data_IF_165763447239
#
_entry.id   IF_165763447239
#
_cell.length_a   1.000
_cell.length_b   1.000
_cell.length_c   1.000
_cell.angle_alpha   90.00
_cell.angle_beta   90.00
_cell.angle_gamma   90.00
#
_symmetry.space_group_name_H-M   'P 1'
#
loop_
_entity.id
_entity.type
_entity.pdbx_description
1 polymer ?
#
# COMPACT_ATOMS: atom_id res chain seq x y z
N UNK A 1 -19.39 -12.47 -13.52
CA UNK A 1 -18.13 -12.96 -13.27
C UNK A 1 -17.38 -11.85 -12.94
N UNK A 2 -17.01 -11.30 -13.75
CA UNK A 2 -15.93 -9.80 -13.22
C UNK A 2 -16.06 -8.98 -12.88
N UNK A 3 -17.56 -8.23 -13.11
CA UNK A 3 -18.03 -7.09 -12.69
C UNK A 3 -18.47 -7.32 -10.98
N UNK A 4 -18.75 -9.12 -11.16
CA UNK A 4 -19.00 -9.35 -9.51
C UNK A 4 -18.33 -9.41 -8.49
N UNK A 5 -17.21 -9.94 -9.06
CA UNK A 5 -15.64 -9.68 -8.72
C UNK A 5 -15.25 -8.51 -7.82
N UNK A 6 -15.31 -7.30 -9.08
CA UNK A 6 -15.13 -6.10 -9.09
C UNK A 6 -16.17 -5.49 -7.60
N UNK A 7 -17.45 -5.90 -7.61
CA UNK A 7 -18.18 -5.15 -6.79
C UNK A 7 -17.82 -5.84 -5.01
N UNK A 8 -17.60 -6.99 -5.27
CA UNK A 8 -17.27 -8.02 -3.99
C UNK A 8 -15.86 -6.96 -3.43
N UNK A 9 -14.63 -6.70 -4.35
CA UNK A 9 -13.40 -6.15 -3.89
C UNK A 9 -14.35 -4.80 -3.85
N UNK A 10 -14.42 -4.17 -4.14
CA UNK A 10 -15.15 -2.79 -3.65
C UNK A 10 -15.36 -2.99 -2.48
N UNK A 11 -16.14 -4.14 -2.05
CA UNK A 11 -16.88 -4.27 -0.95
C UNK A 11 -15.22 -4.38 -0.04
N UNK A 12 -14.93 -5.28 0.06
CA UNK A 12 -14.02 -5.83 1.07
C UNK A 12 -12.93 -4.73 1.33
N UNK A 13 -12.88 -3.48 0.37
CA UNK A 13 -12.12 -2.83 0.40
C UNK A 13 -12.33 -1.82 0.96
N UNK A 14 -13.62 -1.31 1.02
CA UNK A 14 -14.64 -0.21 1.54
C UNK A 14 -14.34 0.88 0.43
N UNK A 15 -14.43 0.60 -1.04
CA UNK A 15 -14.39 1.97 -1.72
C UNK A 15 -15.17 1.46 -2.91
N UNK A 16 -15.38 2.69 -3.56
CA UNK A 16 -16.36 3.14 -4.68
C UNK A 16 -15.02 3.60 -5.98
N UNK A 17 -14.09 3.35 -5.93
CA UNK A 17 -13.05 3.26 -6.78
C UNK A 17 -13.01 2.30 -7.74
N UNK A 18 -13.50 3.24 -9.61
CA UNK A 18 -13.79 2.32 -10.81
C UNK A 18 -13.03 1.28 -11.04
N UNK A 19 -11.37 1.38 -10.61
CA UNK A 19 -10.49 0.92 -11.13
C UNK A 19 -10.46 0.04 -9.99
N UNK A 20 -10.90 -0.79 -9.81
CA UNK A 20 -10.84 -2.21 -8.92
C UNK A 20 -10.51 -3.50 -9.65
N UNK A 21 -9.87 -3.93 -9.51
CA UNK A 21 -9.48 -5.76 -10.05
C UNK A 21 -8.75 -6.70 -9.32
N UNK A 22 -9.08 -7.77 -10.01
CA UNK A 22 -7.61 -8.70 -9.39
C UNK A 22 -6.97 -8.95 -10.66
N UNK A 23 -5.14 -8.62 -10.36
CA UNK A 23 -3.89 -8.72 -10.92
C UNK A 23 -3.80 -10.27 -11.12
N UNK A 24 -3.29 -10.97 -12.32
CA UNK A 24 -3.09 -12.70 -12.46
C UNK A 24 -1.60 -12.67 -12.42
N UNK A 25 -1.53 -12.42 -10.62
CA UNK A 25 -0.34 -12.72 -10.26
C UNK A 25 -0.19 -12.86 -8.87
N UNK A 26 0.61 -13.23 -8.05
CA UNK A 26 0.68 -13.31 -6.22
C UNK A 26 0.35 -12.04 -5.72
N UNK A 27 0.48 -11.73 -4.34
CA UNK A 27 0.52 -10.76 -3.54
C UNK A 27 1.61 -9.42 -4.15
N UNK A 28 2.92 -9.97 -4.38
CA UNK A 28 4.06 -9.59 -5.23
C UNK A 28 3.34 -8.53 -6.21
N UNK A 29 2.56 -9.31 -7.19
CA UNK A 29 2.66 -8.45 -8.20
C UNK A 29 1.82 -7.08 -8.15
N UNK A 30 0.67 -7.43 -6.75
CA UNK A 30 0.09 -6.17 -6.76
C UNK A 30 1.19 -4.86 -6.13
N UNK A 31 2.01 -5.52 -4.92
CA UNK A 31 3.31 -4.15 -5.05
C UNK A 31 3.49 -4.19 -6.53
N UNK A 32 4.36 -4.98 -7.41
CA UNK A 32 4.63 -4.43 -8.86
C UNK A 32 3.50 -3.76 -9.33
N UNK A 33 2.56 -3.88 -9.79
CA UNK A 33 1.57 -3.42 -10.12
C UNK A 33 1.79 -1.85 -9.63
N UNK A 34 1.72 -1.54 -8.35
CA UNK A 34 1.40 -0.27 -7.91
C UNK A 34 2.86 0.42 -8.03
N UNK A 35 4.32 -0.08 -8.17
CA UNK A 35 5.21 0.85 -8.36
C UNK A 35 5.46 0.57 -9.70
N UNK A 36 5.15 0.03 -10.46
CA UNK A 36 5.44 0.08 -11.85
C UNK A 36 4.43 1.58 -12.66
N UNK A 37 3.32 1.35 -12.04
CA UNK A 37 2.38 2.47 -12.89
C UNK A 37 2.63 3.74 -12.20
N UNK A 38 3.10 4.20 -10.91
CA UNK A 38 3.24 5.19 -10.16
C UNK A 38 4.74 5.96 -9.96
N UNK A 39 5.42 5.27 -10.53
CA UNK A 39 7.10 5.17 -10.31
C UNK A 39 7.67 5.71 -11.43
N UNK A 40 8.25 7.39 -12.02
CA UNK A 40 9.23 7.04 -12.92
C UNK A 40 11.04 7.07 -12.41
N UNK A 41 11.64 7.00 -13.37
CA UNK A 41 13.25 6.84 -12.93
C UNK A 41 13.58 8.23 -12.22
N UNK A 42 14.32 8.47 -11.02
CA UNK A 42 14.62 9.54 -10.64
C UNK A 42 13.11 9.90 -8.97
N UNK A 43 12.07 9.72 -9.12
CA UNK A 43 11.48 9.80 -8.35
C UNK A 43 11.47 9.30 -6.90
N UNK A 44 11.46 10.10 -5.98
CA UNK A 44 11.51 9.83 -4.48
C UNK A 44 10.37 9.46 -4.01
N UNK A 45 10.74 8.34 -3.67
CA UNK A 45 9.75 6.99 -3.07
C UNK A 45 10.11 6.59 -1.29
N UNK A 46 9.13 7.05 -0.55
CA UNK A 46 9.37 7.14 0.81
C UNK A 46 8.88 5.74 1.47
N UNK A 47 9.63 4.67 1.78
CA UNK A 47 9.56 3.62 2.13
C UNK A 47 9.57 3.59 3.61
N UNK A 48 8.65 3.17 4.24
CA UNK A 48 8.36 2.43 5.84
C UNK A 48 8.79 0.68 5.92
N UNK A 49 9.81 0.87 6.75
CA UNK A 49 10.38 -0.72 6.97
C UNK A 49 10.33 -1.40 8.32
N UNK A 50 9.31 -1.59 9.26
CA UNK A 50 8.87 -2.59 10.06
C UNK A 50 9.07 -4.07 10.33
N UNK A 51 9.62 -4.67 8.93
CA UNK A 51 9.74 -5.81 8.38
C UNK A 51 10.23 -5.78 6.95
N UNK A 52 10.12 -7.63 6.64
CA UNK A 52 10.16 -7.97 5.54
C UNK A 52 9.91 -7.35 4.31
N UNK A 53 7.93 -6.74 4.59
CA UNK A 53 7.23 -6.47 3.31
C UNK A 53 8.19 -4.89 3.02
N UNK A 54 8.22 -3.76 3.73
CA UNK A 54 9.09 -2.55 3.52
C UNK A 54 10.51 -2.74 2.78
N UNK A 55 11.34 -4.14 3.17
CA UNK A 55 12.62 -4.27 2.58
C UNK A 55 12.10 -4.29 1.00
N UNK A 56 11.64 -5.36 0.53
CA UNK A 56 11.01 -5.75 -0.36
C UNK A 56 10.62 -4.87 -1.47
N UNK A 57 9.92 -3.73 -1.34
CA UNK A 57 8.86 -2.58 -1.65
C UNK A 57 10.30 -1.67 -1.52
N UNK A 58 10.96 -1.19 -1.31
CA UNK A 58 12.30 -0.84 -0.87
C UNK A 58 13.10 -1.35 -2.50
N UNK A 59 13.50 -2.74 -2.35
CA UNK A 59 14.15 -3.26 -3.34
C UNK A 59 13.56 -2.90 -5.08
N UNK A 60 12.01 -3.37 -5.16
CA UNK A 60 11.46 -3.17 -5.93
C UNK A 60 11.09 -1.82 -6.69
N UNK A 61 11.27 -0.57 -5.86
CA UNK A 61 10.65 1.06 -6.04
C UNK A 61 12.17 1.25 -6.99
N UNK A 62 13.14 0.78 -6.32
CA UNK A 62 15.06 1.07 -6.88
C UNK A 62 14.99 -0.13 -8.12
N UNK A 63 14.43 -0.77 -8.34
CA UNK A 63 14.38 -1.43 -9.87
C UNK A 63 13.64 -0.79 -10.69
N UNK A 64 12.36 0.11 -10.07
CA UNK A 64 12.29 0.93 -11.38
C UNK A 64 12.79 2.60 -11.75
N UNK A 65 13.97 2.55 -10.47
CA UNK A 65 14.47 3.56 -10.72
C UNK A 65 14.26 4.88 -9.94
N UNK A 66 13.63 4.43 -8.63
CA UNK A 66 13.44 5.44 -7.75
C UNK A 66 14.55 5.85 -6.80
N UNK A 67 14.32 7.10 -6.20
CA UNK A 67 15.31 7.56 -5.30
C UNK A 67 14.59 6.93 -4.00
N UNK A 68 15.18 5.92 -3.59
CA UNK A 68 14.27 5.17 -2.22
C UNK A 68 14.63 5.60 -1.29
N UNK A 69 13.75 6.33 -0.50
CA UNK A 69 13.71 6.74 1.15
C UNK A 69 13.46 6.08 2.43
N UNK A 70 14.18 5.24 2.87
CA UNK A 70 13.86 4.19 3.85
C UNK A 70 13.53 4.63 4.99
N UNK A 71 12.30 5.03 5.79
CA UNK A 71 11.80 5.10 7.53
C UNK A 71 12.12 3.87 8.00
N UNK A 72 13.12 3.43 8.93
CA UNK A 72 12.91 2.11 9.54
C UNK A 72 12.77 2.25 10.55
N UNK A 73 11.91 1.31 11.28
CA UNK A 73 11.66 0.68 13.00
C UNK A 73 12.30 -0.79 13.18
N UNK A 74 12.48 -0.64 14.66
CA UNK A 74 12.90 -2.33 14.83
C UNK A 74 11.60 -3.12 14.31
N UNK A 75 11.84 -4.41 14.40
CA UNK A 75 10.61 -5.12 14.65
C UNK A 75 9.79 -4.97 16.09
N UNK A 76 8.20 -5.20 15.68
CA UNK A 76 7.40 -4.92 16.65
C UNK A 76 6.91 -3.41 16.73
N UNK A 77 7.64 -2.53 15.97
CA UNK A 77 7.30 -1.07 16.37
C UNK A 77 5.93 -0.42 15.06
N UNK A 78 5.73 -0.36 15.01
CA UNK A 78 4.79 1.09 14.17
C UNK A 78 4.99 2.19 14.06
N UNK A 79 4.29 3.04 13.20
CA UNK A 79 4.37 4.31 12.44
C UNK A 79 4.03 5.33 13.00
N UNK A 80 3.71 6.09 13.47
CA UNK A 80 3.04 7.26 14.31
C UNK A 80 2.80 8.52 13.06
N UNK A 81 1.70 8.92 13.24
CA UNK A 81 1.73 10.51 12.16
C UNK A 81 2.73 11.94 12.28
N UNK A 82 3.29 11.85 13.91
CA UNK A 82 4.60 12.68 13.46
C UNK A 82 5.64 12.17 13.04
N UNK A 83 6.15 11.08 13.21
CA UNK A 83 7.02 10.71 12.59
C UNK A 83 7.24 10.88 11.13
N UNK A 84 5.88 10.19 10.55
CA UNK A 84 5.19 10.10 8.94
C UNK A 84 5.29 11.65 8.60
N UNK A 85 4.79 12.38 9.25
CA UNK A 85 4.91 14.13 8.59
C UNK A 85 6.57 14.49 8.92
N UNK A 86 7.27 14.15 9.51
CA UNK A 86 8.45 14.51 9.81
C UNK A 86 9.48 13.75 8.68
N UNK A 87 9.44 12.73 8.09
CA UNK A 87 9.14 11.81 6.84
C UNK A 87 9.16 12.73 5.40
N UNK A 88 8.16 12.74 5.50
CA UNK A 88 7.32 13.53 4.11
C UNK A 88 8.01 14.95 4.05
N UNK A 89 7.54 15.44 5.31
CA UNK A 89 8.38 16.73 5.41
C UNK A 89 9.99 17.24 4.95
N UNK A 90 10.79 16.35 5.37
CA UNK A 90 11.95 16.33 4.81
C UNK A 90 12.21 15.82 3.14
N UNK A 91 11.63 14.70 2.86
CA UNK A 91 11.83 13.48 1.63
C UNK A 91 11.08 14.45 0.55
N UNK A 92 9.33 15.04 0.72
CA UNK A 92 8.73 15.83 0.20
C UNK A 92 8.73 14.64 -1.14
N UNK A 93 8.45 12.98 -0.87
CA UNK A 93 7.98 11.86 -1.64
C UNK A 93 7.10 12.06 -2.95
N UNK A 94 6.79 11.41 -4.17
CA UNK A 94 5.97 11.47 -4.57
C UNK A 94 4.66 10.09 -4.16
N UNK A 95 5.47 9.25 -3.68
CA UNK A 95 4.89 8.32 -2.98
C UNK A 95 5.35 7.55 -1.81
N UNK A 96 4.41 7.32 -0.95
CA UNK A 96 4.84 6.73 0.28
C UNK A 96 4.00 5.32 0.73
N UNK A 97 4.92 4.07 0.62
CA UNK A 97 4.36 2.95 0.69
C UNK A 97 4.49 2.53 2.34
N UNK A 98 3.45 1.88 2.60
CA UNK A 98 3.13 1.47 4.05
C UNK A 98 2.61 -0.27 4.17
N UNK A 99 2.87 -0.96 5.29
CA UNK A 99 2.40 -2.14 5.00
C UNK A 99 1.47 -1.99 6.69
N UNK A 100 -0.15 -2.39 6.55
CA UNK A 100 -0.40 -2.98 7.06
C UNK A 100 -1.12 -3.30 8.13
N UNK A 101 -0.28 -5.05 7.92
CA UNK A 101 -0.10 -5.75 8.45
C UNK A 101 1.13 -6.55 8.28
N UNK A 102 2.62 -6.12 8.57
CA UNK A 102 3.78 -6.57 8.68
C UNK A 102 4.01 -8.04 9.12
N UNK A 103 3.27 -9.32 8.77
CA UNK A 103 3.23 -10.63 8.62
C UNK A 103 4.66 -11.18 9.14
N UNK A 104 5.85 -10.58 8.76
CA UNK A 104 7.23 -10.68 9.32
C UNK A 104 7.91 -10.70 10.98
N UNK A 105 6.63 -9.40 11.30
CA UNK A 105 6.67 -9.10 12.48
C UNK A 105 5.63 -9.31 13.85
N UNK A 106 4.36 -9.37 12.64
CA UNK A 106 3.48 -9.42 13.65
C UNK A 106 2.85 -8.13 13.69
N UNK A 107 3.11 -6.89 13.38
CA UNK A 107 3.21 -5.23 13.52
C UNK A 107 2.03 -5.11 12.85
N UNK A 108 0.86 -4.18 13.49
CA UNK A 108 -0.20 -3.87 12.56
C UNK A 108 0.25 -1.63 12.49
N UNK A 109 -0.03 -1.80 11.86
CA UNK A 109 -0.11 -0.45 11.59
C UNK A 109 -1.07 0.46 11.00
N UNK A 110 -1.36 1.52 12.34
CA UNK A 110 -3.19 2.33 11.79
C UNK A 110 -2.69 3.08 10.81
N UNK A 111 -3.48 3.55 9.82
CA UNK A 111 -3.68 4.17 8.62
C UNK A 111 -4.70 5.38 8.80
N UNK A 112 -5.41 5.49 9.78
CA UNK A 112 -6.63 6.68 10.21
C UNK A 112 -5.77 8.03 10.23
N UNK A 113 -5.82 8.81 9.16
CA UNK A 113 -5.06 10.07 9.20
C UNK A 113 -3.64 10.56 8.89
N UNK A 114 -3.38 8.90 7.58
CA UNK A 114 -2.58 9.00 6.92
C UNK A 114 -2.54 9.57 5.46
N UNK A 115 -3.84 9.22 5.01
CA UNK A 115 -3.63 9.53 3.39
C UNK A 115 -4.16 11.08 3.30
N UNK A 116 -4.63 11.69 4.39
CA UNK A 116 -4.80 13.37 4.92
C UNK A 116 -3.61 14.24 4.77
N UNK A 117 -2.52 13.47 5.51
CA UNK A 117 -1.10 13.93 5.99
C UNK A 117 -0.50 14.03 4.37
N UNK A 118 -0.81 13.02 4.12
CA UNK A 118 0.17 12.53 2.42
C UNK A 118 -0.42 13.87 1.87
N UNK A 119 -1.62 13.73 1.63
CA UNK A 119 -2.17 14.55 0.50
C UNK A 119 -1.69 16.23 0.92
N UNK A 120 -1.70 16.70 2.16
CA UNK A 120 -1.03 18.09 2.47
C UNK A 120 0.63 18.35 1.90
N UNK A 121 1.37 17.10 1.71
CA UNK A 121 2.62 17.16 0.68
C UNK A 121 2.67 16.96 -0.82
N UNK A 122 1.28 16.67 -1.50
CA UNK A 122 1.54 16.16 -2.41
C UNK A 122 1.80 14.85 -2.79
N UNK A 123 1.45 14.05 -1.76
CA UNK A 123 2.10 12.37 -1.90
C UNK A 123 1.46 11.69 -2.24
N UNK A 124 1.52 10.52 -3.07
CA UNK A 124 0.19 9.58 -3.42
C UNK A 124 0.53 8.18 -2.13
N UNK A 125 0.06 7.75 -1.61
CA UNK A 125 -0.69 6.63 -0.27
C UNK A 125 -0.36 5.01 -0.96
N UNK A 126 0.69 3.94 -0.66
CA UNK A 126 0.15 2.89 -1.49
C UNK A 126 0.15 2.40 -0.01
N UNK A 127 -0.89 1.17 0.29
CA UNK A 127 -0.51 0.24 1.34
C UNK A 127 -0.78 -1.07 1.18
N UNK A 128 -0.07 -1.88 1.52
CA UNK A 128 0.09 -2.97 1.75
C UNK A 128 -1.02 -4.06 2.78
N UNK A 129 -2.07 -4.51 2.39
CA UNK A 129 -2.91 -4.99 2.96
C UNK A 129 -3.13 -6.98 2.97
N UNK A 130 -2.51 -7.54 2.14
CA UNK A 130 -1.73 -8.76 1.97
C UNK A 130 -2.38 -9.56 3.01
N UNK A 131 -1.71 -9.46 4.25
CA UNK A 131 -1.68 -9.70 5.60
C UNK A 131 -2.94 -9.68 6.82
N UNK A 132 -3.90 -8.47 5.63
CA UNK A 132 -4.61 -7.76 7.18
C UNK A 132 -6.18 -7.91 6.35
N UNK A 133 -6.10 -7.58 5.06
CA UNK A 133 -7.56 -7.32 4.52
C UNK A 133 -8.78 -8.07 5.05
N UNK A 134 -9.67 -7.86 5.72
CA UNK A 134 -10.55 -9.10 6.08
C UNK A 134 -10.26 -9.34 7.86
N UNK A 135 -9.19 -9.10 8.33
CA UNK A 135 -8.71 -9.45 9.68
C UNK A 135 -8.27 -8.18 10.22
N UNK A 136 -8.39 -7.25 10.48
CA UNK A 136 -8.68 -6.22 10.62
C UNK A 136 -9.86 -4.72 10.13
N UNK A 137 -9.75 -3.36 10.49
CA UNK A 137 -10.30 -2.86 9.66
C UNK A 137 -9.81 -2.09 8.66
N UNK A 138 -10.22 -1.86 7.50
CA UNK A 138 -9.90 -1.21 5.85
C UNK A 138 -11.07 0.18 5.74
N UNK A 139 -10.42 0.97 5.50
CA UNK A 139 -11.76 2.09 4.98
C UNK A 139 -10.56 3.06 4.31
N UNK A 140 -10.73 2.20 2.43
CA UNK A 140 -9.51 2.87 1.72
C UNK A 140 -10.54 4.12 1.56
N UNK A 141 -11.45 4.51 1.24
CA UNK A 141 -12.32 5.67 0.52
C UNK A 141 -11.89 7.02 1.79
N UNK A 142 -12.17 6.30 2.94
CA UNK A 142 -12.56 7.43 4.06
C UNK A 142 -11.22 8.01 4.58
N UNK A 143 -10.24 6.71 4.39
CA UNK A 143 -8.92 6.74 5.07
C UNK A 143 -7.73 7.82 3.79
N UNK A 144 -8.14 8.11 2.62
CA UNK A 144 -7.94 8.32 1.61
C UNK A 144 -6.85 7.98 1.00
N UNK A 145 -6.69 6.42 0.87
CA UNK A 145 -5.49 5.82 0.31
C UNK A 145 -5.66 5.62 -0.90
N UNK A 146 -4.40 5.79 -1.70
CA UNK A 146 -4.83 6.00 -3.55
C UNK A 146 -4.72 4.68 -4.22
N UNK A 147 -3.69 3.95 -3.45
CA UNK A 147 -3.78 2.71 -4.06
C UNK A 147 -3.58 1.38 -2.68
N UNK A 148 -4.35 0.60 -3.08
CA UNK A 148 -4.38 -0.15 -2.11
C UNK A 148 -4.13 -1.91 -2.78
N UNK A 149 -3.99 -3.12 -2.35
CA UNK A 149 -3.91 -4.01 -2.55
C UNK A 149 -3.62 -5.30 -1.33
N UNK A 150 -4.20 -6.46 -2.08
CA UNK A 150 -3.89 -7.90 -1.11
C UNK A 150 -3.34 -9.19 -1.65
N UNK A 151 -3.68 -10.01 -1.21
CA UNK A 151 -3.43 -11.52 -2.10
C UNK A 151 -4.40 -12.29 -1.36
N UNK A 152 -4.87 -12.96 -2.37
CA UNK A 152 -6.41 -13.88 -2.12
C UNK A 152 -5.72 -15.17 -1.40
N UNK A 153 -4.20 -15.70 -0.74
CA UNK A 153 -4.22 -16.77 0.14
C UNK A 153 -4.18 -16.35 1.08
N UNK A 154 -4.75 -15.02 2.35
CA UNK A 154 -4.53 -14.87 3.38
C UNK A 154 -6.20 -15.24 4.06
N UNK A 155 -6.62 -14.17 4.55
CA UNK A 155 -7.77 -13.85 5.28
C UNK A 155 -8.96 -14.55 4.28
N UNK A 156 -8.75 -13.89 3.00
CA UNK A 156 -9.76 -14.32 2.04
C UNK A 156 -10.02 -15.43 1.46
N UNK A 157 -8.75 -16.57 2.11
CA UNK A 157 -8.76 -17.96 2.15
C UNK A 157 -8.98 -18.37 0.36
N UNK A 158 -8.62 -17.64 -0.60
CA UNK A 158 -8.52 -18.05 -1.96
C UNK A 158 -7.27 -18.78 -2.31
N UNK A 159 -7.19 -19.97 -3.29
CA UNK A 159 -6.02 -19.83 -3.86
C UNK A 159 -5.40 -19.19 -4.10
N UNK A 160 -3.56 -19.06 -4.05
CA UNK A 160 -2.67 -17.94 -4.32
C UNK A 160 -2.34 -17.76 -5.92
N UNK A 161 -2.17 -16.49 -6.51
CA UNK A 161 -1.94 -16.14 -7.35
C UNK A 161 -2.97 -15.43 -8.20
N UNK A 162 -3.95 -14.89 -7.30
CA UNK A 162 -4.51 -13.26 -7.76
C UNK A 162 -4.70 -12.24 -6.29
N UNK A 163 -4.01 -10.77 -7.06
CA UNK A 163 -3.87 -9.49 -6.30
C UNK A 163 -5.09 -8.90 -6.64
N UNK A 164 -5.76 -9.31 -5.29
CA UNK A 164 -6.90 -7.76 -5.95
C UNK A 164 -6.48 -6.04 -5.19
N UNK A 165 -6.38 -5.80 -5.88
CA UNK A 165 -6.13 -3.90 -6.40
C UNK A 165 -6.90 -3.12 -6.41
N UNK A 166 -7.00 -1.85 -6.02
CA UNK A 166 -8.13 -0.92 -6.12
C UNK A 166 -6.61 0.60 -6.25
N UNK A 167 -7.25 1.60 -7.13
CA UNK A 167 -6.72 2.98 -7.95
C UNK A 167 -7.89 3.89 -7.28
N UNK A 168 -7.87 4.97 -6.60
CA UNK A 168 -8.26 5.96 -7.06
C UNK A 168 -8.14 7.22 -8.15
N UNK A 169 -8.61 8.34 -8.35
CA UNK A 169 -8.60 8.88 -9.08
C UNK A 169 -7.00 9.55 -9.29
N UNK A 170 -6.75 10.00 -7.58
CA UNK A 170 -5.34 10.72 -7.89
C UNK A 170 -3.93 10.10 -8.48
N UNK A 171 -4.24 8.61 -8.78
CA UNK A 171 -3.08 7.35 -9.11
C UNK A 171 -3.87 6.99 -10.33
N UNK A 172 -4.41 7.86 -10.75
CA UNK A 172 -4.98 7.44 -12.56
C UNK A 172 -4.26 8.85 -13.56
#
# INVERSE_FOLDING_TARGET
MMDEVKAGLQYVFQTKNPVTLAVSASGHGGMEMAMCNLVEPGDVVLVTVAGIWGKRAADMAARYGADVRILEKNPGENFCLRILEGALARHRPVLLFLVQGESSTGVYQPLQGVGPLCRRYDCLLVVDTVASLGGVSVQTDQWEIDVIYSGSQKVLGSPAGLAPISFNSRAL
#
